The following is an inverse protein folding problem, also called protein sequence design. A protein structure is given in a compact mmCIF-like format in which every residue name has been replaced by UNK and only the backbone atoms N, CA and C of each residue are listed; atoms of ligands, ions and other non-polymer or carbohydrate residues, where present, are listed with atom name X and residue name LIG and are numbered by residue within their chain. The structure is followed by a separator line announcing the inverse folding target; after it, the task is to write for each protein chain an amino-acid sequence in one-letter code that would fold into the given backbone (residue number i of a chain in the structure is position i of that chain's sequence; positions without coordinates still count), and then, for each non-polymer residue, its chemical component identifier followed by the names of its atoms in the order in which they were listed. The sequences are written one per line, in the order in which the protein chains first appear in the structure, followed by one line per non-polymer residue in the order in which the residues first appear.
data_IF_494781771794
#
_entry.id   IF_494781771794
#
_cell.length_a   1.000
_cell.length_b   1.000
_cell.length_c   1.000
_cell.angle_alpha   90.00
_cell.angle_beta   90.00
_cell.angle_gamma   90.00
#
_symmetry.space_group_name_H-M   'P 1'
#
loop_
_entity.id
_entity.type
_entity.pdbx_description
1 polymer ?
#
# COMPACT_ATOMS: atom_id res chain seq x y z
N UNK A 1 -10.92 -10.05 5.12
CA UNK A 1 -10.39 -9.99 4.03
C UNK A 1 -9.28 -10.69 3.59
N UNK A 2 -9.52 -11.73 2.39
CA UNK A 2 -8.87 -12.88 1.77
C UNK A 2 -7.06 -12.34 1.52
N UNK A 3 -6.78 -13.23 1.39
CA UNK A 3 -5.06 -13.02 1.38
C UNK A 3 -5.27 -12.44 -0.32
N UNK A 4 -5.99 -13.09 -1.04
CA UNK A 4 -6.09 -12.33 -2.76
C UNK A 4 -6.29 -11.30 -2.79
N UNK A 5 -7.41 -10.84 -1.76
CA UNK A 5 -7.88 -9.49 -1.89
C UNK A 5 -6.81 -8.46 -1.35
N UNK A 6 -6.34 -8.54 0.22
CA UNK A 6 -5.20 -8.17 0.24
C UNK A 6 -4.26 -7.34 -0.89
N UNK A 7 -3.77 -8.36 -1.62
CA UNK A 7 -2.86 -8.42 -2.51
C UNK A 7 -3.38 -7.25 -3.72
N UNK A 8 -4.83 -7.99 -3.65
CA UNK A 8 -4.78 -7.13 -4.63
C UNK A 8 -5.17 -5.60 -4.54
N UNK A 9 -5.05 -5.36 -3.18
CA UNK A 9 -5.64 -3.76 -2.70
C UNK A 9 -4.19 -3.36 -2.64
N UNK A 10 -3.04 -3.84 -1.88
CA UNK A 10 -1.91 -3.32 -2.22
C UNK A 10 -1.28 -3.25 -3.64
N UNK A 11 -1.30 -4.06 -4.34
CA UNK A 11 -0.85 -4.19 -5.53
C UNK A 11 -1.03 -2.62 -6.52
N UNK A 12 -2.82 -2.27 -5.92
CA UNK A 12 -2.94 -1.36 -6.83
C UNK A 12 -2.40 -0.19 -6.06
N UNK A 13 -2.16 -0.11 -4.78
CA UNK A 13 -1.75 1.08 -3.90
C UNK A 13 -0.28 1.51 -4.39
N UNK A 14 0.24 0.23 -4.60
CA UNK A 14 1.69 0.81 -5.15
C UNK A 14 1.81 1.23 -6.43
N UNK A 15 0.40 1.04 -7.25
CA UNK A 15 0.77 1.59 -8.55
C UNK A 15 0.24 2.82 -8.70
N UNK A 16 0.35 3.63 -7.30
CA UNK A 16 -0.40 4.90 -7.18
C UNK A 16 -1.63 5.15 -7.55
N UNK A 17 -2.68 4.36 -7.05
CA UNK A 17 -3.45 4.36 -7.04
C UNK A 17 -3.96 5.25 -5.70
N UNK A 18 -4.87 6.72 -5.52
CA UNK A 18 -5.17 6.91 -3.83
C UNK A 18 -5.90 6.37 -2.69
N UNK A 19 -6.19 6.51 -2.06
CA UNK A 19 -6.82 6.18 -1.15
C UNK A 19 -8.26 5.69 -1.62
N UNK A 20 -8.96 7.24 -1.51
CA UNK A 20 -9.96 6.94 -2.28
C UNK A 20 -10.44 6.39 -3.56
N UNK A 21 -9.69 6.04 -4.22
CA UNK A 21 -9.78 5.03 -5.59
C UNK A 21 -9.46 3.65 -4.96
N UNK A 22 -8.97 3.35 -4.08
CA UNK A 22 -9.42 2.14 -3.31
C UNK A 22 -10.12 1.63 -3.17
N UNK A 23 -10.89 2.65 -2.06
CA UNK A 23 -12.52 2.92 -1.07
C UNK A 23 -13.45 2.27 -2.42
N UNK A 24 -13.07 3.12 -3.76
CA UNK A 24 -14.22 2.85 -4.66
C UNK A 24 -13.85 1.57 -5.22
N UNK A 25 -12.73 1.27 -5.60
CA UNK A 25 -12.52 0.19 -6.20
C UNK A 25 -12.96 -1.51 -5.52
N UNK A 26 -13.07 -1.26 -4.19
CA UNK A 26 -13.41 -2.13 -2.99
C UNK A 26 -14.32 -2.03 -1.85
N UNK A 27 -15.26 -1.25 -2.45
CA UNK A 27 -16.66 -0.99 -1.49
C UNK A 27 -17.15 -2.02 -0.32
N UNK A 28 -16.69 -3.18 -0.85
CA UNK A 28 -16.73 -3.91 0.15
C UNK A 28 -16.44 -4.34 1.09
N UNK A 29 -15.32 -3.93 1.32
CA UNK A 29 -13.82 -4.18 2.27
C UNK A 29 -14.42 -2.92 3.06
N UNK A 30 -14.02 -2.71 4.75
CA UNK A 30 -14.24 -1.42 5.57
C UNK A 30 -12.83 -0.52 5.09
N UNK A 31 -12.96 1.03 5.41
CA UNK A 31 -11.97 1.73 5.10
C UNK A 31 -10.61 1.72 6.19
N UNK A 32 -11.36 1.06 6.95
CA UNK A 32 -9.96 1.11 8.19
C UNK A 32 -8.75 0.02 7.62
N UNK A 33 -9.39 -1.08 6.91
CA UNK A 33 -8.58 -1.89 6.64
C UNK A 33 -7.67 -1.87 5.03
N UNK A 34 -8.60 -1.40 4.56
CA UNK A 34 -8.11 -0.59 3.12
C UNK A 34 -6.77 -0.03 3.42
N UNK A 35 -7.23 1.43 4.48
CA UNK A 35 -6.30 2.33 4.69
C UNK A 35 -4.93 1.60 5.58
N UNK A 36 -5.01 0.57 5.89
CA UNK A 36 -4.03 0.34 6.61
C UNK A 36 -3.07 -0.39 5.99
N UNK A 37 -3.64 -1.25 4.51
CA UNK A 37 -3.20 -1.94 3.72
C UNK A 37 -2.67 -0.85 2.71
N UNK A 38 -2.89 0.21 2.42
CA UNK A 38 -2.49 1.22 1.90
C UNK A 38 -1.34 2.01 2.52
N UNK A 39 -1.31 2.15 4.05
CA UNK A 39 0.01 3.13 4.59
C UNK A 39 1.25 1.79 5.02
N UNK A 40 0.50 0.59 4.79
CA UNK A 40 1.63 -0.08 4.97
C UNK A 40 2.69 -0.65 3.63
N UNK A 41 1.97 -0.32 2.25
CA UNK A 41 2.29 -0.16 1.12
C UNK A 41 3.25 1.03 1.01
N UNK A 42 2.92 2.19 1.28
CA UNK A 42 3.58 3.40 1.02
C UNK A 42 4.75 3.58 2.20
N UNK A 43 4.42 3.03 3.10
CA UNK A 43 5.98 2.44 4.41
C UNK A 43 6.93 1.52 3.79
N UNK A 44 6.20 0.45 3.22
CA UNK A 44 7.20 -0.30 2.79
C UNK A 44 8.12 0.22 1.62
N UNK A 45 7.43 1.14 0.82
CA UNK A 45 8.13 1.94 -0.38
C UNK A 45 9.13 3.21 0.58
N UNK A 46 8.91 3.83 1.45
CA UNK A 46 9.86 5.18 1.90
C UNK A 46 10.84 3.83 2.76
N UNK A 47 10.61 2.97 3.52
CA UNK A 47 12.02 2.26 3.83
C UNK A 47 12.63 1.70 3.08
N UNK A 48 12.35 0.90 2.02
CA UNK A 48 13.43 0.75 1.01
C UNK A 48 13.87 1.65 0.65
N UNK A 49 13.66 3.14 0.26
CA UNK A 49 14.37 4.40 -0.04
C UNK A 49 15.51 4.88 1.02
N UNK A 50 15.17 4.70 1.92
CA UNK A 50 15.73 4.99 3.03
C UNK A 50 17.02 4.03 3.09
N UNK A 51 16.96 2.97 3.08
CA UNK A 51 17.72 1.86 3.17
C UNK A 51 18.54 1.96 1.65
N UNK A 52 18.47 2.05 0.74
CA UNK A 52 19.05 1.95 -0.46
C UNK A 52 20.17 3.53 -0.40
N UNK A 53 19.47 4.46 -0.12
CA UNK A 53 20.35 5.86 0.32
C UNK A 53 21.63 5.65 1.23
N UNK A 54 20.86 4.63 2.46
CA UNK A 54 22.34 4.31 3.44
C UNK A 54 23.44 3.80 2.96
N UNK A 55 22.91 2.75 1.80
CA UNK A 55 24.23 2.16 1.54
C UNK A 55 24.44 2.50 0.28
N UNK A 56 24.14 3.55 -0.58
CA UNK A 56 24.77 4.23 -1.29
C UNK A 56 25.68 5.05 -0.66
N UNK A 57 25.30 5.99 0.24
CA UNK A 57 25.94 6.63 1.10
C UNK A 57 27.55 5.57 1.68
N UNK A 58 26.89 5.02 1.71
CA UNK A 58 28.27 3.83 2.50
C UNK A 58 29.50 3.62 1.79
#
# INVERSE_FOLDING_TARGET
MNEQDKRAVEGMARCGISLEGLLSAFPKFPAEEITAIYNEAHKEEVQSETVSMKMNCS
#
